data_IF_399008478682
#
_entry.id   IF_399008478682
#
_cell.length_a   1.000
_cell.length_b   1.000
_cell.length_c   1.000
_cell.angle_alpha   90.00
_cell.angle_beta   90.00
_cell.angle_gamma   90.00
#
_symmetry.space_group_name_H-M   'P 1'
#
loop_
_entity.id
_entity.type
_entity.pdbx_description
1 polymer ?
#
# COMPACT_ATOMS: atom_id res chain seq x y z
N UNK A 1 10.81 -8.68 -14.32
CA UNK A 1 10.69 -6.92 -13.98
C UNK A 1 8.92 -7.78 -13.96
N UNK A 2 8.37 -6.99 -13.02
CA UNK A 2 6.86 -7.19 -12.46
C UNK A 2 5.74 -6.64 -13.12
N UNK A 3 4.93 -7.00 -14.32
CA UNK A 3 4.17 -6.55 -14.90
C UNK A 3 3.18 -5.93 -14.42
N UNK A 4 2.79 -5.90 -12.93
CA UNK A 4 1.65 -5.58 -12.43
C UNK A 4 2.06 -4.66 -11.66
N UNK A 5 3.39 -4.06 -11.54
CA UNK A 5 3.33 -2.90 -10.66
C UNK A 5 2.76 -1.57 -11.18
N UNK A 6 2.73 -1.33 -12.23
CA UNK A 6 1.91 0.19 -12.91
C UNK A 6 0.31 -0.21 -12.50
N UNK A 7 -0.39 -1.45 -13.05
CA UNK A 7 -1.51 -1.67 -12.24
C UNK A 7 -1.46 -1.10 -10.86
N UNK A 8 -1.06 -1.96 -10.21
CA UNK A 8 -1.15 -1.99 -8.71
C UNK A 8 -0.62 -0.52 -8.13
N UNK A 9 0.02 0.42 -9.07
CA UNK A 9 0.32 1.65 -9.07
C UNK A 9 -1.33 2.68 -9.75
N UNK A 10 -1.74 2.45 -10.38
CA UNK A 10 -2.91 3.16 -10.80
C UNK A 10 -4.31 2.72 -10.17
N UNK A 11 -4.14 1.44 -9.22
CA UNK A 11 -5.19 1.69 -8.20
C UNK A 11 -5.04 2.04 -6.69
N UNK A 12 -3.68 2.17 -6.45
CA UNK A 12 -3.52 2.53 -5.34
C UNK A 12 -3.56 4.04 -5.63
N UNK A 13 -3.14 4.58 -6.51
CA UNK A 13 -3.11 6.21 -6.61
C UNK A 13 -4.75 6.64 -6.91
N UNK A 14 -5.96 5.64 -7.72
CA UNK A 14 -7.28 6.00 -7.66
C UNK A 14 -7.94 5.94 -5.64
N UNK A 15 -7.14 5.31 -4.92
CA UNK A 15 -7.91 5.76 -3.37
C UNK A 15 -7.27 6.83 -2.85
N UNK A 16 -5.84 7.25 -3.62
CA UNK A 16 -5.74 8.25 -2.46
C UNK A 16 -6.35 9.48 -3.10
N UNK A 17 -6.37 9.71 -4.35
CA UNK A 17 -7.29 11.07 -4.89
C UNK A 17 -6.37 11.93 -5.20
N UNK A 18 -6.46 13.30 -5.30
CA UNK A 18 -5.98 14.75 -6.10
C UNK A 18 -5.59 15.65 -5.10
N UNK A 19 -5.39 16.50 -5.99
CA UNK A 19 -4.86 18.20 -4.70
C UNK A 19 -5.64 18.59 -3.74
N UNK A 20 -4.97 18.25 -2.35
CA UNK A 20 -5.84 19.18 -1.41
C UNK A 20 -5.10 19.93 -0.57
N UNK A 21 -5.24 20.77 -0.48
CA UNK A 21 -5.01 22.56 0.66
C UNK A 21 -5.95 22.70 1.77
N UNK A 22 -5.39 21.85 3.08
CA UNK A 22 -6.44 22.19 3.85
C UNK A 22 -5.55 23.32 4.78
N UNK A 23 -5.79 24.10 5.32
CA UNK A 23 -4.75 25.32 5.83
C UNK A 23 -5.21 25.07 7.33
N UNK A 24 -5.47 24.07 7.71
CA UNK A 24 -6.33 23.42 9.31
C UNK A 24 -5.22 22.18 9.69
N UNK A 25 -5.16 21.50 8.21
CA UNK A 25 -3.97 20.18 8.89
C UNK A 25 -2.48 20.82 8.77
N UNK A 26 -1.82 19.95 9.86
CA UNK A 26 -0.45 20.43 10.05
C UNK A 26 0.44 19.67 8.57
N UNK A 27 -0.47 18.78 8.16
CA UNK A 27 0.08 18.35 6.81
C UNK A 27 0.26 19.19 5.93
N UNK A 28 -0.52 20.18 5.97
CA UNK A 28 -0.74 21.09 4.70
C UNK A 28 -1.16 20.07 2.94
N UNK A 29 -0.59 20.99 1.96
CA UNK A 29 -0.68 20.58 0.38
C UNK A 29 -0.40 19.07 0.54
N UNK A 30 -1.52 17.90 -0.28
CA UNK A 30 -1.30 16.82 -0.55
C UNK A 30 -1.22 16.49 -1.83
N UNK A 31 -1.26 15.79 -3.02
CA UNK A 31 -1.31 15.45 -4.43
C UNK A 31 -0.84 13.63 -4.48
N UNK A 32 -1.79 12.81 -5.21
CA UNK A 32 -1.82 11.81 -5.41
C UNK A 32 -1.35 10.94 -3.77
N UNK A 33 -1.28 11.79 -3.05
CA UNK A 33 -1.04 10.98 -1.40
C UNK A 33 0.03 11.28 -1.06
N UNK A 34 0.58 12.01 -1.57
CA UNK A 34 2.21 12.66 -1.39
C UNK A 34 2.09 13.59 -1.07
N UNK A 35 2.35 14.26 0.56
CA UNK A 35 2.40 15.55 1.32
C UNK A 35 3.78 16.27 0.80
N UNK A 36 3.30 17.38 0.82
CA UNK A 36 4.54 18.29 0.37
C UNK A 36 6.17 17.57 1.48
N UNK A 37 5.69 17.46 2.55
CA UNK A 37 7.24 17.68 3.48
C UNK A 37 7.66 16.47 2.81
N UNK A 38 6.65 14.95 2.54
CA UNK A 38 7.47 14.17 1.73
C UNK A 38 7.95 14.74 0.48
N UNK A 39 7.21 14.63 -0.61
CA UNK A 39 8.20 15.27 -1.94
C UNK A 39 9.09 16.04 -1.86
N UNK A 40 9.21 17.19 -0.78
CA UNK A 40 10.50 18.08 -0.56
C UNK A 40 11.77 17.28 -0.19
N UNK A 41 11.84 16.31 0.55
CA UNK A 41 12.73 15.41 1.10
C UNK A 41 13.15 14.24 -0.15
N UNK A 42 12.26 13.68 -0.88
CA UNK A 42 12.57 13.04 -1.93
C UNK A 42 13.23 13.90 -3.52
N UNK A 43 12.90 14.84 -3.02
CA UNK A 43 13.26 16.07 -4.52
C UNK A 43 14.80 16.86 -3.48
N UNK A 44 14.87 16.71 -2.38
CA UNK A 44 16.08 17.38 -1.58
C UNK A 44 16.10 19.02 -1.34
N UNK A 45 14.51 19.46 -1.77
CA UNK A 45 14.65 21.29 -1.79
C UNK A 45 12.80 21.13 -1.32
N UNK A 46 13.04 22.95 -1.04
CA UNK A 46 11.55 23.03 -0.78
C UNK A 46 10.66 23.29 -2.38
N UNK A 47 9.35 23.02 -2.42
CA UNK A 47 8.91 23.06 -3.30
C UNK A 47 7.30 23.75 -3.22
N UNK A 48 6.90 24.72 -4.32
CA UNK A 48 5.87 25.58 -4.00
C UNK A 48 4.51 24.98 -4.51
N UNK A 49 2.98 25.57 -4.16
CA UNK A 49 1.89 25.28 -4.46
C UNK A 49 1.85 24.52 -5.98
N UNK A 50 2.32 25.58 -6.94
CA UNK A 50 2.23 25.26 -8.28
C UNK A 50 3.10 23.67 -8.13
N UNK A 51 3.89 23.68 -8.20
CA UNK A 51 4.88 22.16 -8.45
C UNK A 51 4.12 20.75 -7.65
N UNK A 52 3.44 20.93 -6.47
CA UNK A 52 2.46 20.25 -5.67
C UNK A 52 1.26 20.15 -6.59
N UNK A 53 0.72 20.93 -7.28
CA UNK A 53 -0.70 20.94 -7.75
C UNK A 53 -0.65 20.06 -9.43
N UNK A 54 0.87 20.29 -9.72
CA UNK A 54 1.50 19.94 -11.05
C UNK A 54 1.76 18.29 -10.87
N UNK A 55 2.22 17.59 -10.21
CA UNK A 55 2.63 16.30 -10.00
C UNK A 55 1.50 15.67 -10.76
N UNK A 56 2.10 14.25 -11.28
CA UNK A 56 1.64 13.72 -11.98
C UNK A 56 1.83 12.09 -11.60
N UNK A 57 1.04 10.75 -11.88
CA UNK A 57 1.50 9.82 -11.79
C UNK A 57 2.98 9.19 -11.85
N UNK A 58 3.56 9.84 -13.27
CA UNK A 58 5.20 9.83 -13.81
C UNK A 58 5.70 10.19 -12.38
N UNK A 59 5.34 10.99 -11.83
CA UNK A 59 6.64 11.92 -10.64
C UNK A 59 6.53 11.03 -10.01
N UNK A 60 5.12 11.00 -8.94
CA UNK A 60 5.56 10.14 -7.47
C UNK A 60 5.62 8.57 -8.01
N UNK A 61 5.80 7.85 -8.86
CA UNK A 61 6.00 6.47 -9.45
C UNK A 61 7.27 6.26 -8.60
N UNK A 62 8.68 6.51 -9.14
CA UNK A 62 9.76 6.46 -8.36
C UNK A 62 9.62 6.25 -6.96
N UNK A 63 8.49 7.15 -5.87
CA UNK A 63 8.71 7.37 -4.91
C UNK A 63 8.01 6.41 -4.06
N UNK A 64 6.84 5.90 -4.88
CA UNK A 64 5.79 5.03 -4.39
C UNK A 64 6.49 3.76 -4.41
N UNK A 65 7.26 3.69 -5.57
CA UNK A 65 8.10 1.88 -5.59
C UNK A 65 9.25 1.36 -4.62
N UNK A 66 10.52 2.91 -4.35
CA UNK A 66 10.81 2.39 -3.38
C UNK A 66 10.73 3.04 -1.92
N UNK A 67 9.51 3.40 -1.69
CA UNK A 67 9.22 3.18 -0.33
C UNK A 67 8.54 2.12 -0.02
N UNK A 68 7.84 1.71 -1.15
CA UNK A 68 6.74 0.71 -0.28
C UNK A 68 7.06 -0.74 -1.11
N UNK A 69 6.87 -0.48 -2.16
CA UNK A 69 6.88 -1.66 -3.27
C UNK A 69 8.33 -2.36 -3.16
N UNK A 70 9.29 -1.88 -3.05
CA UNK A 70 10.54 -2.46 -2.94
C UNK A 70 10.68 -2.77 -1.29
N UNK A 71 10.23 -1.90 -0.53
CA UNK A 71 10.66 -2.94 0.74
C UNK A 71 9.13 -3.80 1.26
N UNK A 72 8.09 -4.36 0.29
CA UNK A 72 7.61 -5.31 0.63
C UNK A 72 7.98 -6.35 -0.46
N UNK A 73 9.44 -6.08 -1.35
CA UNK A 73 9.78 -6.99 -2.47
C UNK A 73 8.17 -7.67 -3.09
N UNK A 74 7.23 -6.28 -3.56
CA UNK A 74 6.34 -6.98 -4.60
C UNK A 74 7.09 -7.30 -5.95
N UNK A 75 8.28 -7.21 -6.36
CA UNK A 75 8.20 -7.92 -7.48
C UNK A 75 8.66 -9.46 -7.58
N UNK A 76 8.66 -10.15 -6.27
CA UNK A 76 8.56 -11.38 -5.55
C UNK A 76 7.45 -11.76 -5.45
N UNK A 77 6.68 -11.15 -5.22
CA UNK A 77 4.92 -11.84 -4.64
C UNK A 77 4.35 -11.43 -5.86
N UNK A 78 3.34 -13.10 -5.87
CA UNK A 78 2.47 -13.47 -6.89
C UNK A 78 1.19 -12.11 -7.05
N UNK A 79 1.02 -11.86 -8.24
CA UNK A 79 -0.01 -11.04 -9.00
C UNK A 79 -1.21 -10.56 -7.86
N UNK A 80 -1.58 -10.06 -7.27
CA UNK A 80 -2.38 -9.87 -6.59
C UNK A 80 -2.11 -9.75 -5.20
N UNK A 81 -1.56 -10.45 -4.32
CA UNK A 81 -0.48 -10.18 -3.26
C UNK A 81 0.53 -9.28 -3.45
N UNK A 82 0.80 -9.27 -4.20
CA UNK A 82 1.85 -7.86 -4.41
C UNK A 82 1.22 -6.59 -3.98
N UNK A 83 0.50 -6.19 -5.20
CA UNK A 83 -0.64 -5.00 -4.93
C UNK A 83 -1.46 -4.96 -3.11
N UNK A 84 -1.93 -5.95 -3.13
CA UNK A 84 -2.44 -6.05 -1.66
C UNK A 84 -2.14 -5.27 -0.67
N UNK A 85 -0.43 -6.08 -0.66
CA UNK A 85 0.33 -6.11 0.08
C UNK A 85 1.37 -4.61 0.45
N UNK A 86 1.03 -4.10 -0.82
CA UNK A 86 1.74 -2.61 -1.43
C UNK A 86 0.50 -1.63 -1.12
N UNK A 87 -0.95 -1.57 -1.04
CA UNK A 87 -2.14 -0.77 -0.59
C UNK A 87 -1.79 -1.09 0.96
N UNK A 88 -1.10 -1.91 1.20
CA UNK A 88 -1.38 -2.24 2.94
C UNK A 88 -0.01 -1.23 3.87
N UNK A 89 1.35 -1.37 2.74
CA UNK A 89 2.37 -0.56 3.17
C UNK A 89 1.93 0.67 3.30
N UNK A 90 1.78 1.10 2.16
CA UNK A 90 0.94 3.10 2.22
C UNK A 90 0.23 3.01 3.29
N UNK A 91 -0.85 2.13 3.81
CA UNK A 91 -1.57 2.73 4.91
C UNK A 91 -0.94 2.28 6.23
N UNK A 92 -0.61 1.59 6.56
CA UNK A 92 -0.20 0.98 8.13
C UNK A 92 1.27 0.37 8.03
N UNK A 93 2.19 1.40 6.79
CA UNK A 93 3.24 0.64 7.02
C UNK A 93 4.14 -0.43 6.25
N UNK A 94 5.49 -0.77 5.73
CA UNK A 94 6.06 -2.16 4.83
C UNK A 94 6.09 -3.15 6.29
N UNK A 95 6.50 -2.96 7.40
CA UNK A 95 6.84 -4.12 8.14
C UNK A 95 5.50 -4.49 8.31
N UNK A 96 4.42 -3.69 8.71
CA UNK A 96 3.10 -4.00 9.46
C UNK A 96 2.18 -4.73 7.78
N UNK A 97 2.59 -4.60 6.69
CA UNK A 97 1.92 -5.07 5.66
C UNK A 97 2.79 -6.59 5.64
N UNK A 98 4.64 -6.86 5.43
CA UNK A 98 4.80 -8.23 5.47
C UNK A 98 4.13 -9.09 7.43
N UNK A 99 4.64 -8.24 8.12
CA UNK A 99 4.00 -8.94 9.48
C UNK A 99 2.33 -9.85 9.00
N UNK A 100 1.76 -9.11 8.56
CA UNK A 100 0.46 -9.45 8.21
C UNK A 100 0.04 -11.23 7.55
N UNK A 101 0.89 -10.68 6.57
CA UNK A 101 1.18 -11.48 5.33
C UNK A 101 1.72 -13.15 5.91
N UNK A 102 2.91 -12.71 6.73
CA UNK A 102 3.03 -13.78 7.42
C UNK A 102 2.62 -14.51 8.10
N UNK A 103 1.68 -13.90 9.25
CA UNK A 103 0.34 -14.63 9.82
C UNK A 103 -0.29 -15.57 9.07
N UNK A 104 -0.58 -15.02 7.39
CA UNK A 104 -1.93 -15.33 6.63
C UNK A 104 -1.33 -16.95 6.44
N UNK A 105 0.66 -17.16 5.99
CA UNK A 105 0.95 -18.03 5.59
C UNK A 105 1.43 -19.26 6.98
N UNK A 106 1.59 -19.30 7.81
CA UNK A 106 2.76 -19.52 8.95
C UNK A 106 3.80 -19.52 9.10
N UNK A 107 4.10 -18.42 8.31
CA UNK A 107 5.61 -18.33 8.28
C UNK A 107 5.97 -17.07 9.55
N UNK A 108 7.53 -17.25 9.97
CA UNK A 108 8.03 -16.20 11.47
C UNK A 108 7.41 -14.69 11.47
N UNK A 109 6.97 -14.31 11.88
CA UNK A 109 6.33 -12.78 12.29
C UNK A 109 7.21 -11.93 12.40
N UNK A 110 8.26 -11.73 11.52
CA UNK A 110 9.41 -10.74 11.76
C UNK A 110 8.86 -9.36 11.20
N UNK A 111 8.57 -9.30 9.79
CA UNK A 111 8.49 -8.34 9.10
C UNK A 111 9.28 -8.21 8.04
N UNK A 112 10.16 -9.13 7.90
CA UNK A 112 11.49 -9.50 6.86
C UNK A 112 11.28 -10.29 5.74
N UNK A 113 10.84 -9.90 4.55
CA UNK A 113 9.90 -11.02 3.25
C UNK A 113 11.18 -11.42 3.15
N UNK A 114 11.48 -12.85 3.60
CA UNK A 114 12.46 -13.76 3.00
C UNK A 114 12.38 -15.38 2.36
N UNK A 115 13.33 -16.07 1.97
CA UNK A 115 13.21 -17.09 1.08
C UNK A 115 11.92 -17.93 1.77
N UNK A 116 12.52 -17.96 2.96
CA UNK A 116 11.23 -19.05 3.52
C UNK A 116 9.66 -18.42 3.27
N UNK A 117 9.30 -17.12 3.68
CA UNK A 117 8.07 -16.43 3.66
C UNK A 117 7.37 -16.58 2.02
N UNK A 118 8.18 -16.23 1.07
CA UNK A 118 7.86 -16.40 -0.19
C UNK A 118 7.77 -17.47 -0.78
N UNK A 119 8.59 -18.56 -0.21
CA UNK A 119 7.93 -19.95 -0.48
C UNK A 119 6.71 -20.26 -0.08
N UNK A 120 6.33 -20.15 1.40
CA UNK A 120 5.12 -20.35 1.78
C UNK A 120 4.05 -19.50 1.12
N UNK A 121 4.14 -18.08 0.34
CA UNK A 121 3.66 -17.14 0.06
C UNK A 121 2.95 -18.27 -1.79
N UNK A 122 3.87 -18.59 -1.89
CA UNK A 122 3.70 -19.38 -3.40
C UNK A 122 3.01 -20.43 -3.73
N UNK A 123 3.57 -21.19 -2.57
CA UNK A 123 2.54 -22.75 -2.37
C UNK A 123 1.24 -22.32 -2.04
N UNK A 124 0.96 -21.08 -1.33
CA UNK A 124 -0.62 -21.26 -1.29
C UNK A 124 -1.89 -20.69 -2.18
N UNK A 125 -3.06 -20.82 -2.33
CA UNK A 125 -3.56 -20.72 -2.91
C UNK A 125 -4.28 -19.55 -3.08
N UNK A 126 -3.80 -18.97 -3.93
CA UNK A 126 -3.60 -17.33 -4.17
C UNK A 126 -5.37 -16.10 -3.82
N UNK A 127 -6.23 -17.22 -4.73
CA UNK A 127 -7.25 -16.62 -4.20
C UNK A 127 -7.83 -16.59 -2.13
N UNK A 128 -7.58 -18.18 -2.02
CA UNK A 128 -7.60 -17.84 -0.29
C UNK A 128 -6.93 -17.51 0.25
N UNK A 129 -5.79 -17.12 -0.14
CA UNK A 129 -4.15 -16.09 0.90
C UNK A 129 -4.73 -14.40 0.39
N UNK A 130 -5.65 -13.96 -0.62
CA UNK A 130 -6.28 -13.25 -1.09
C UNK A 130 -7.17 -12.76 0.37
N UNK A 131 -8.31 -13.70 0.42
CA UNK A 131 -9.28 -13.52 0.96
C UNK A 131 -8.51 -13.55 2.82
N UNK A 132 -7.57 -14.39 3.12
CA UNK A 132 -6.97 -14.56 4.55
C UNK A 132 -6.77 -13.14 4.78
N UNK A 133 -5.57 -12.44 3.94
CA UNK A 133 -4.86 -10.99 3.94
C UNK A 133 -5.96 -10.11 4.20
N UNK A 134 -7.62 -10.22 3.54
CA UNK A 134 -8.29 -9.34 3.94
C UNK A 134 -8.95 -9.16 5.33
N UNK A 135 -9.33 -10.13 5.54
CA UNK A 135 -9.69 -10.89 7.26
C UNK A 135 -8.40 -10.43 8.30
N UNK A 136 -7.05 -10.80 8.21
CA UNK A 136 -6.14 -9.91 9.08
C UNK A 136 -6.08 -8.75 8.81
N UNK A 137 -5.80 -7.86 7.90
CA UNK A 137 -5.50 -6.37 7.69
C UNK A 137 -6.73 -6.12 8.46
N UNK A 138 -8.07 -6.28 8.04
CA UNK A 138 -9.31 -6.01 8.36
C UNK A 138 -9.30 -6.17 10.40
N UNK A 139 -8.81 -7.01 10.57
CA UNK A 139 -8.88 -6.96 12.07
C UNK A 139 -8.21 -6.08 12.94
N UNK A 140 -6.58 -5.84 12.06
CA UNK A 140 -5.19 -5.11 12.57
C UNK A 140 -6.12 -3.64 12.81
N UNK A 141 -6.52 -3.13 11.72
CA UNK A 141 -7.39 -2.11 11.45
C UNK A 141 -8.19 -1.42 12.82
N UNK A 142 -9.50 -2.77 13.33
CA UNK A 142 -10.52 -2.26 14.05
C UNK A 142 -9.88 -2.49 15.06
N UNK A 143 -8.70 -3.10 15.40
CA UNK A 143 -8.14 -3.24 17.30
C UNK A 143 -7.36 -1.50 17.28
N UNK A 144 -7.45 -1.11 16.03
CA UNK A 144 -6.95 0.48 16.49
C UNK A 144 -7.23 1.46 16.66
N UNK A 145 -6.92 2.62 17.86
CA UNK A 145 -8.25 3.61 18.41
C UNK A 145 -8.84 4.29 17.83
N UNK A 146 -8.33 4.47 16.53
CA UNK A 146 -9.27 5.34 15.51
C UNK A 146 -10.00 4.57 14.47
N UNK A 147 -10.27 3.00 14.73
CA UNK A 147 -11.25 2.41 13.82
C UNK A 147 -12.54 3.63 14.19
N UNK A 148 -13.39 4.08 15.01
CA UNK A 148 -14.43 4.42 15.48
C UNK A 148 -14.78 5.64 14.54
N UNK A 149 -13.52 6.37 14.17
CA UNK A 149 -13.54 7.20 13.39
C UNK A 149 -13.47 7.59 11.95
N UNK A 150 -12.18 6.23 11.85
CA UNK A 150 -11.70 6.12 10.11
C UNK A 150 -12.41 4.69 9.82
N UNK A 151 -13.59 3.58 10.44
CA UNK A 151 -13.39 2.28 10.09
C UNK A 151 -14.31 2.35 8.99
N UNK A 152 -15.32 2.93 8.74
CA UNK A 152 -16.07 3.20 7.32
C UNK A 152 -15.43 2.63 6.19
N UNK A 153 -14.38 4.16 5.94
CA UNK A 153 -13.70 4.52 4.83
C UNK A 153 -12.54 3.18 4.89
N UNK A 154 -12.38 2.91 6.17
CA UNK A 154 -11.14 1.93 6.12
C UNK A 154 -11.78 0.41 5.81
N UNK A 155 -12.37 -0.33 6.20
CA UNK A 155 -13.54 -1.51 5.79
C UNK A 155 -14.07 -1.20 3.83
N UNK A 156 -14.38 -0.15 3.78
CA UNK A 156 -14.32 0.29 2.14
C UNK A 156 -13.11 -0.18 1.42
N UNK A 157 -11.99 0.26 1.77
CA UNK A 157 -10.67 0.14 1.02
C UNK A 157 -10.09 -1.02 1.19
N UNK A 158 -10.55 -1.65 2.24
CA UNK A 158 -10.01 -3.40 2.08
C UNK A 158 -10.61 -4.59 1.22
N UNK A 159 -12.18 -3.91 1.26
CA UNK A 159 -12.90 -4.87 0.73
C UNK A 159 -13.03 -4.68 -1.28
N UNK A 160 -12.68 -2.84 -2.12
CA UNK A 160 -11.99 -2.88 -3.16
C UNK A 160 -10.86 -3.24 -3.47
N UNK A 161 -9.98 -3.32 -2.57
CA UNK A 161 -7.97 -3.95 -2.55
C UNK A 161 -8.33 -5.05 -2.80
N UNK A 162 -9.29 -5.94 -2.01
CA UNK A 162 -9.63 -7.10 -2.13
C UNK A 162 -9.91 -7.59 -3.37
N UNK A 163 -11.45 -7.35 -3.56
CA UNK A 163 -12.04 -7.38 -4.93
C UNK A 163 -10.68 -7.03 -6.37
N UNK A 164 -10.14 -6.35 -6.08
CA UNK A 164 -8.90 -5.44 -6.95
C UNK A 164 -7.93 -6.96 -7.14
N UNK A 165 -7.06 -7.14 -5.76
CA UNK A 165 -6.57 -8.47 -5.48
C UNK A 165 -6.62 -9.80 -6.53
N UNK A 166 -8.08 -10.01 -5.91
CA UNK A 166 -8.42 -11.03 -6.80
C UNK A 166 -9.07 -11.33 -8.33
N UNK A 167 -8.92 -10.18 -8.72
CA UNK A 167 -8.88 -9.61 -10.16
C UNK A 167 -7.42 -10.19 -10.70
N UNK A 168 -6.62 -9.79 -10.19
CA UNK A 168 -5.32 -9.47 -10.25
C UNK A 168 -4.56 -10.93 -10.47
N UNK A 169 -4.86 -11.88 -9.44
CA UNK A 169 -4.34 -12.85 -9.12
C UNK A 169 -4.93 -14.05 -10.17
N UNK A 170 -6.04 -13.97 -10.87
CA UNK A 170 -6.22 -15.09 -12.07
C UNK A 170 -6.00 -14.66 -13.29
#
# INVERSE_FOLDING_TARGET
MNQNWQHALEAVLHHEGGFVNNPKDPGGMTNLGCTKAVWEEWVGHPVDEKTMRELTPADVSPLYKRRYWDKVSGDDLPAGIDYFCFDTAINSGPGRAVKLLQSCVGAAVDGALGPKTLAAVRAANQADLVASYATARLAFLQALPTWDTFGKGWGRRVKEVEQTALTMAT
#
